data_IF_941158524443
#
_entry.id   IF_941158524443
#
_cell.length_a   1.000
_cell.length_b   1.000
_cell.length_c   1.000
_cell.angle_alpha   90.00
_cell.angle_beta   90.00
_cell.angle_gamma   90.00
#
_symmetry.space_group_name_H-M   'P 1'
#
loop_
_entity.id
_entity.type
_entity.pdbx_description
1 polymer ?
#
# COMPACT_ATOMS: atom_id res chain seq x y z
N UNK A 1 -4.99 5.62 -35.91
CA UNK A 1 -4.48 4.47 -35.14
C UNK A 1 -3.21 4.23 -34.50
N UNK A 2 -4.01 4.52 -33.06
CA UNK A 2 -3.19 4.44 -31.85
C UNK A 2 -2.05 3.50 -31.62
N UNK A 3 -0.34 3.51 -31.95
CA UNK A 3 -0.06 2.54 -31.55
C UNK A 3 0.24 2.26 -30.17
N UNK A 4 -0.69 1.07 -29.72
CA UNK A 4 -0.38 0.79 -28.09
C UNK A 4 1.57 0.47 -28.18
N UNK A 5 2.03 0.71 -27.09
CA UNK A 5 3.54 0.82 -26.67
C UNK A 5 3.12 -0.53 -25.46
N UNK A 6 2.77 -1.62 -26.31
CA UNK A 6 3.07 -2.64 -25.38
C UNK A 6 4.78 -2.97 -24.74
N UNK A 7 5.28 -2.20 -24.06
CA UNK A 7 6.55 -2.46 -23.55
C UNK A 7 6.38 -3.67 -23.15
N UNK A 8 7.35 -4.68 -23.62
CA UNK A 8 7.83 -6.47 -23.42
C UNK A 8 8.36 -6.08 -22.19
N UNK A 9 8.64 -5.48 -21.16
CA UNK A 9 9.20 -5.31 -20.02
C UNK A 9 8.57 -3.97 -19.35
N UNK A 10 7.67 -3.76 -17.95
CA UNK A 10 8.08 -2.80 -17.83
C UNK A 10 8.97 -2.58 -16.99
N UNK A 11 9.98 -1.52 -16.88
CA UNK A 11 10.96 -1.73 -16.10
C UNK A 11 10.73 -2.02 -14.55
N UNK A 12 11.87 -3.00 -13.69
CA UNK A 12 11.57 -3.62 -12.48
C UNK A 12 10.95 -2.28 -11.65
N UNK A 13 9.83 -2.25 -11.14
CA UNK A 13 9.56 -1.07 -10.11
C UNK A 13 10.92 -1.08 -9.30
N UNK A 14 11.79 0.23 -9.51
CA UNK A 14 13.25 0.19 -8.57
C UNK A 14 13.32 0.07 -7.07
N UNK A 15 13.44 -0.82 -6.73
CA UNK A 15 13.50 -1.31 -5.15
C UNK A 15 12.57 -2.56 -5.30
N UNK A 16 12.02 -3.36 -5.64
CA UNK A 16 11.63 -4.88 -6.11
C UNK A 16 12.77 -5.77 -5.13
N UNK A 17 13.41 -5.58 -4.89
CA UNK A 17 14.34 -6.40 -4.03
C UNK A 17 14.10 -6.36 -2.60
N UNK A 18 14.40 -7.52 -1.68
CA UNK A 18 14.02 -8.21 -0.28
C UNK A 18 14.90 -6.55 0.25
N UNK A 19 15.82 -6.06 -0.04
CA UNK A 19 16.84 -4.73 0.48
C UNK A 19 17.23 -4.13 0.06
N UNK A 20 15.91 -3.52 -1.16
CA UNK A 20 15.81 -2.22 -1.58
C UNK A 20 15.32 -1.00 -1.19
N UNK A 21 15.54 0.13 -1.41
CA UNK A 21 14.54 1.48 -0.77
C UNK A 21 13.49 1.18 -0.02
N UNK A 22 12.44 0.57 -0.60
CA UNK A 22 11.20 0.46 -0.34
C UNK A 22 11.19 -0.52 1.40
N UNK A 23 12.24 -2.10 1.22
CA UNK A 23 12.05 -2.62 2.44
C UNK A 23 13.25 -1.58 3.62
N UNK A 24 14.09 -0.61 2.89
CA UNK A 24 14.71 0.19 4.03
C UNK A 24 14.00 1.30 4.37
N UNK A 25 12.61 1.60 4.22
CA UNK A 25 11.78 2.61 4.44
C UNK A 25 11.03 1.75 5.48
N UNK A 26 10.03 0.45 5.31
CA UNK A 26 9.72 -0.43 6.12
C UNK A 26 10.21 -0.54 7.31
N UNK A 27 11.68 -1.13 7.44
CA UNK A 27 12.55 -1.17 8.39
C UNK A 27 12.41 0.19 9.26
N UNK A 28 12.87 1.21 9.20
CA UNK A 28 12.78 2.64 9.74
C UNK A 28 11.77 2.71 10.07
N UNK A 29 10.48 2.66 9.69
CA UNK A 29 9.03 2.87 10.39
C UNK A 29 8.65 1.79 10.96
N UNK A 30 9.03 0.31 11.34
CA UNK A 30 8.75 -0.64 12.40
C UNK A 30 9.81 -0.06 13.39
N UNK A 31 11.18 0.10 13.48
CA UNK A 31 12.49 0.45 14.42
C UNK A 31 11.28 2.08 15.08
N UNK A 32 10.80 2.93 14.00
CA UNK A 32 10.26 4.04 14.86
C UNK A 32 9.30 3.79 15.39
N UNK A 33 8.51 2.65 15.43
CA UNK A 33 6.69 2.41 15.61
C UNK A 33 5.98 3.69 15.24
N UNK A 34 6.63 4.25 13.80
CA UNK A 34 5.63 5.06 13.10
C UNK A 34 4.23 4.88 13.31
N UNK A 35 3.00 6.02 13.06
CA UNK A 35 1.92 5.25 12.93
C UNK A 35 1.68 5.54 11.33
N UNK A 36 1.22 4.37 10.85
CA UNK A 36 1.10 4.73 9.44
C UNK A 36 -0.39 4.29 9.00
N UNK A 37 -0.89 4.69 7.94
CA UNK A 37 -1.87 4.37 7.14
C UNK A 37 -2.04 3.17 6.51
N UNK A 38 -2.89 2.19 6.79
CA UNK A 38 -2.60 0.87 5.04
C UNK A 38 -4.17 1.02 4.39
N UNK A 39 -3.76 -0.03 3.84
CA UNK A 39 -4.88 -0.58 2.76
C UNK A 39 -4.26 -2.15 2.62
N UNK A 40 -5.34 -2.95 2.26
CA UNK A 40 -4.99 -4.34 2.44
C UNK A 40 -6.16 -4.70 1.77
N UNK A 41 -5.64 -4.81 -0.03
CA UNK A 41 -6.46 -5.21 -0.85
C UNK A 41 -6.58 -6.60 -1.42
N UNK A 42 -7.53 -7.50 -1.86
CA UNK A 42 -7.40 -9.22 -2.66
C UNK A 42 -6.95 -8.56 -3.87
N UNK A 43 -6.65 -9.79 -4.61
CA UNK A 43 -6.54 -9.69 -6.19
C UNK A 43 -7.86 -9.63 -6.42
N UNK A 44 -8.05 -8.81 -7.53
CA UNK A 44 -9.39 -8.62 -8.12
C UNK A 44 -10.31 -7.16 -7.66
N UNK A 45 -9.56 -6.78 -6.58
CA UNK A 45 -9.75 -5.75 -6.08
C UNK A 45 -11.00 -5.14 -5.25
N UNK A 46 -10.73 -6.24 -4.72
CA UNK A 46 -11.52 -6.48 -3.57
C UNK A 46 -10.92 -5.80 -2.16
N UNK A 47 -11.37 -4.45 -1.65
CA UNK A 47 -11.28 -4.16 -0.24
C UNK A 47 -11.13 -4.36 0.79
N UNK A 48 -10.82 -5.19 1.64
CA UNK A 48 -10.95 -6.25 2.74
C UNK A 48 -10.03 -5.47 4.23
N UNK A 49 -9.22 -4.65 4.05
CA UNK A 49 -8.73 -3.79 5.08
C UNK A 49 -7.82 -2.70 4.99
N UNK A 50 -8.95 -1.63 5.86
CA UNK A 50 -7.75 -0.47 5.53
C UNK A 50 -8.32 0.59 7.39
N UNK A 51 -7.07 0.95 7.48
CA UNK A 51 -7.04 1.89 8.62
C UNK A 51 -5.81 2.50 9.32
N UNK A 52 -5.20 2.30 10.68
CA UNK A 52 -4.20 2.86 11.14
C UNK A 52 -3.71 2.03 11.88
N UNK A 53 -2.16 1.92 11.41
CA UNK A 53 -1.43 0.78 12.20
C UNK A 53 -0.20 1.10 12.70
N UNK A 54 0.71 0.29 13.61
CA UNK A 54 2.05 0.04 13.58
C UNK A 54 2.81 -1.16 13.29
N UNK A 55 4.46 -0.98 12.37
CA UNK A 55 5.09 -2.47 12.24
C UNK A 55 5.25 -3.05 13.69
N UNK A 56 4.56 -3.97 13.68
CA UNK A 56 4.83 -4.35 15.28
C UNK A 56 6.71 -5.47 14.99
N UNK A 57 6.00 -6.71 13.89
CA UNK A 57 7.24 -7.10 13.34
C UNK A 57 7.11 -7.10 11.72
N UNK A 58 8.54 -7.57 11.32
CA UNK A 58 8.82 -7.23 10.07
C UNK A 58 10.07 -8.48 9.58
N UNK A 59 9.68 -9.39 9.25
CA UNK A 59 11.01 -9.86 8.43
C UNK A 59 10.29 -10.85 6.63
N UNK A 60 11.38 -10.95 6.00
CA UNK A 60 11.46 -11.64 5.05
C UNK A 60 10.16 -12.20 4.34
N UNK A 61 9.63 -12.81 5.56
CA UNK A 61 8.91 -13.88 5.50
C UNK A 61 7.25 -13.49 5.18
N UNK A 62 7.36 -12.43 6.56
CA UNK A 62 5.67 -11.59 7.59
C UNK A 62 6.06 -10.61 7.76
N UNK A 63 4.78 -10.10 7.93
CA UNK A 63 5.18 -8.62 8.34
C UNK A 63 3.52 -8.77 9.52
N UNK A 64 3.53 -8.16 10.45
CA UNK A 64 2.55 -7.96 11.37
C UNK A 64 2.48 -6.19 11.63
N UNK A 65 0.73 -6.19 11.59
CA UNK A 65 0.57 -4.36 11.66
C UNK A 65 -0.67 -4.88 13.14
N UNK A 66 -0.26 -3.89 14.36
CA UNK A 66 -1.15 -3.87 15.02
C UNK A 66 -2.08 -2.73 14.77
N UNK A 67 -3.01 -2.25 14.87
CA UNK A 67 -4.08 -1.89 14.64
C UNK A 67 -5.45 -1.90 15.68
N UNK A 68 -4.84 -0.65 16.81
CA UNK A 68 -5.86 -0.91 17.98
C UNK A 68 -5.56 -2.06 18.57
N UNK A 69 -7.04 -2.65 18.82
CA UNK A 69 -7.27 -4.46 19.57
C UNK A 69 -6.73 -5.56 18.90
N UNK A 70 -6.78 -5.22 17.24
CA UNK A 70 -6.47 -6.15 16.30
C UNK A 70 -4.92 -6.23 15.76
N UNK A 71 -4.84 -7.20 15.26
CA UNK A 71 -3.04 -7.77 14.44
C UNK A 71 -3.59 -8.15 13.30
N UNK A 72 -2.90 -7.99 11.95
CA UNK A 72 -3.15 -8.04 11.23
C UNK A 72 -1.60 -8.99 10.84
N UNK A 73 -2.21 -10.28 10.24
CA UNK A 73 -0.33 -10.97 10.10
C UNK A 73 -0.54 -11.18 9.09
N UNK A 74 0.14 -10.81 8.11
CA UNK A 74 0.45 -10.66 6.49
C UNK A 74 1.95 -12.27 6.10
N UNK A 75 1.51 -12.85 4.96
CA UNK A 75 2.35 -13.85 4.62
C UNK A 75 3.38 -12.58 3.35
N UNK A 76 4.63 -12.55 3.49
CA UNK A 76 5.99 -11.41 2.43
C UNK A 76 6.47 -12.69 2.06
N UNK A 77 6.32 -14.20 2.01
CA UNK A 77 7.46 -14.82 1.19
C UNK A 77 6.70 -15.04 -0.32
N UNK A 78 7.86 -14.28 -1.04
CA UNK A 78 7.52 -14.50 -2.57
C UNK A 78 6.90 -12.57 -2.66
N UNK A 79 7.42 -11.95 -2.05
CA UNK A 79 6.43 -10.10 -1.85
C UNK A 79 7.52 -9.62 -2.97
N UNK A 80 6.81 -8.65 -3.46
CA UNK A 80 7.83 -7.57 -4.10
C UNK A 80 7.49 -6.59 -3.27
N UNK A 81 8.54 -5.21 -3.55
CA UNK A 81 8.36 -3.97 -2.98
C UNK A 81 8.48 -3.10 -3.81
N UNK A 82 7.83 -1.88 -3.68
CA UNK A 82 7.99 -0.28 -4.03
C UNK A 82 7.99 0.49 -3.19
N UNK A 83 8.71 1.50 -3.49
CA UNK A 83 8.38 2.62 -2.97
C UNK A 83 8.30 3.75 -3.75
N UNK A 84 7.76 5.03 -3.45
CA UNK A 84 6.90 6.31 -3.65
C UNK A 84 6.29 6.43 -4.27
N UNK A 85 5.23 7.38 -4.65
CA UNK A 85 4.06 7.99 -4.99
C UNK A 85 3.18 6.75 -5.86
N UNK A 86 1.87 6.87 -5.34
CA UNK A 86 1.35 5.29 -5.48
C UNK A 86 -0.23 5.88 -5.77
N UNK A 87 -0.71 6.06 -7.05
CA UNK A 87 -1.79 6.43 -7.54
C UNK A 87 -3.45 5.86 -7.06
N UNK A 88 -3.65 6.63 -6.57
CA UNK A 88 -5.34 6.52 -5.65
C UNK A 88 -6.45 7.50 -6.71
N UNK A 89 -7.53 6.44 -6.87
CA UNK A 89 -8.39 6.99 -7.11
C UNK A 89 -9.96 7.65 -5.83
N UNK A 90 -10.27 8.54 -6.18
CA UNK A 90 -11.51 9.19 -5.20
C UNK A 90 -12.59 7.87 -5.83
N UNK A 91 -13.49 7.52 -4.79
CA UNK A 91 -14.74 6.29 -5.18
C UNK A 91 -15.48 6.48 -6.41
N UNK A 92 -15.84 8.02 -6.03
CA UNK A 92 -16.69 8.35 -7.45
C UNK A 92 -15.64 8.09 -9.43
N UNK A 93 -14.43 8.06 -8.70
CA UNK A 93 -13.94 7.90 -10.25
C UNK A 93 -13.14 9.23 -11.04
N UNK A 94 -13.46 10.30 -10.20
CA UNK A 94 -13.50 11.61 -11.06
C UNK A 94 -11.91 12.44 -11.13
N UNK A 95 -11.46 11.57 -9.53
CA UNK A 95 -10.42 12.49 -9.27
C UNK A 95 -9.57 11.48 -8.90
N UNK A 96 -7.95 11.65 -8.66
CA UNK A 96 -6.94 11.23 -8.62
C UNK A 96 -5.68 11.70 -7.48
N UNK A 97 -5.17 10.80 -7.10
CA UNK A 97 -4.18 11.86 -5.90
C UNK A 97 -3.29 10.77 -5.99
N UNK A 98 -1.87 11.59 -5.36
CA UNK A 98 -0.56 10.08 -5.16
C UNK A 98 -0.42 10.46 -4.06
N UNK A 99 -0.43 9.33 -3.41
CA UNK A 99 0.24 8.84 -2.26
C UNK A 99 1.73 8.70 -1.98
N UNK A 100 2.46 9.08 -1.14
CA UNK A 100 4.19 8.18 -0.98
C UNK A 100 3.64 7.50 -0.10
N UNK A 101 4.45 6.29 -0.21
CA UNK A 101 4.51 4.95 0.52
C UNK A 101 4.93 4.52 0.06
N UNK A 102 5.07 3.06 0.75
CA UNK A 102 5.80 1.41 0.04
C UNK A 102 4.16 0.75 -0.02
N UNK A 103 3.78 0.24 -1.34
CA UNK A 103 3.45 -0.91 -2.17
C UNK A 103 4.02 -2.27 -1.72
N UNK A 104 3.62 -3.27 -1.67
CA UNK A 104 3.68 -4.37 -1.37
C UNK A 104 2.82 -5.45 -2.43
N UNK A 105 3.82 -6.00 -3.25
CA UNK A 105 2.82 -7.01 -3.95
C UNK A 105 3.03 -8.48 -3.56
N UNK A 106 2.16 -9.29 -3.30
CA UNK A 106 1.90 -10.14 -2.30
C UNK A 106 2.41 -11.80 -3.17
N UNK A 107 2.57 -12.76 -3.18
CA UNK A 107 2.86 -13.58 -3.87
C UNK A 107 1.76 -14.23 -4.33
N UNK A 108 0.63 -14.06 -3.34
CA UNK A 108 -0.93 -14.33 -3.82
C UNK A 108 -2.11 -13.49 -4.65
N UNK A 109 -0.61 -12.38 -5.37
CA UNK A 109 -1.34 -11.14 -6.20
C UNK A 109 -2.38 -10.22 -5.42
N UNK A 110 -2.39 -10.61 -4.08
CA UNK A 110 -2.64 -9.13 -3.19
C UNK A 110 -2.35 -7.95 -2.85
N UNK A 111 -2.40 -7.10 -2.38
CA UNK A 111 -1.84 -5.64 -2.29
C UNK A 111 -1.52 -5.01 -1.04
N UNK A 112 -0.42 -4.91 -0.34
CA UNK A 112 -0.32 -4.18 0.94
C UNK A 112 -0.07 -2.87 0.45
N UNK A 113 -0.35 -1.87 0.82
CA UNK A 113 0.03 -0.52 0.70
C UNK A 113 0.41 0.42 2.38
N UNK A 114 1.07 1.09 2.76
CA UNK A 114 1.60 1.37 3.94
C UNK A 114 2.37 2.87 3.28
N UNK A 115 1.64 3.75 4.17
CA UNK A 115 2.02 5.32 4.05
C UNK A 115 2.07 5.87 5.57
N UNK A 116 2.91 6.68 5.97
CA UNK A 116 3.21 7.54 7.10
C UNK A 116 2.15 9.29 6.66
N UNK A 117 1.80 8.92 5.64
CA UNK A 117 0.89 10.48 5.26
C UNK A 117 -0.32 10.02 5.10
N UNK A 118 -1.23 10.22 6.43
CA UNK A 118 -2.75 10.18 6.52
C UNK A 118 -3.65 10.74 4.78
N UNK A 119 -4.25 9.33 4.66
CA UNK A 119 -5.20 9.46 3.00
C UNK A 119 -6.09 10.56 4.02
N UNK A 120 -6.23 11.79 2.68
CA UNK A 120 -6.85 12.99 3.06
C UNK A 120 -7.84 12.86 3.48
N UNK A 121 -9.09 13.26 4.61
CA UNK A 121 -10.23 12.84 4.85
C UNK A 121 -10.85 13.49 3.20
N UNK A 122 -10.72 14.05 2.61
CA UNK A 122 -11.13 14.95 1.48
C UNK A 122 -12.05 14.07 0.80
N UNK A 123 -12.01 12.56 1.09
CA UNK A 123 -12.65 11.93 0.07
C UNK A 123 -13.72 10.80 0.34
N UNK A 124 -14.17 11.04 2.07
CA UNK A 124 -15.04 10.48 2.68
C UNK A 124 -16.32 11.32 2.97
N UNK A 125 -16.01 13.02 3.43
CA UNK A 125 -16.90 13.56 3.73
C UNK A 125 -17.66 14.41 2.63
N UNK A 126 -17.46 14.36 1.39
CA UNK A 126 -18.00 15.19 0.95
C UNK A 126 -18.72 13.71 0.16
N UNK A 127 -18.55 12.69 0.12
CA UNK A 127 -19.09 11.43 0.03
C UNK A 127 -20.37 11.36 0.82
N UNK A 128 -20.13 11.49 1.93
CA UNK A 128 -21.36 11.46 2.91
C UNK A 128 -22.51 12.74 2.53
N UNK A 129 -21.85 13.79 2.07
CA UNK A 129 -23.21 14.93 1.86
C UNK A 129 -23.53 14.21 0.70
N UNK A 130 -23.09 14.02 -0.26
CA UNK A 130 -24.22 13.74 -1.56
C UNK A 130 -24.68 12.80 -1.71
N UNK A 131 -24.89 11.39 -0.55
CA UNK A 131 -25.85 10.61 -0.62
C UNK A 131 -26.83 11.08 0.41
N UNK A 132 -26.99 12.23 1.18
CA UNK A 132 -27.96 12.91 1.78
C UNK A 132 -28.61 14.06 0.81
#
# INVERSE_FOLDING_TARGET
MSALIVSKRLPEPAGASPQGAAWQQLLRWQENARQLAFVYSRSLGGLIHTGQGKLDQLTLDAATIEAGASKLYIVLAGASYEAGPQLFFTPNLLSRFHVNGVAVRLANHDWLFLSDESLPALGVEQLVKRLQ
#
